data_IF_307211552472
#
_entry.id   IF_307211552472
#
_cell.length_a   1.000
_cell.length_b   1.000
_cell.length_c   1.000
_cell.angle_alpha   90.00
_cell.angle_beta   90.00
_cell.angle_gamma   90.00
#
_symmetry.space_group_name_H-M   'P 1'
#
loop_
_entity.id
_entity.type
_entity.pdbx_description
1 polymer ?
#
# COMPACT_ATOMS: atom_id res chain seq x y z
N UNK A 1 0.32 20.55 14.25
CA UNK A 1 -0.25 19.28 13.30
C UNK A 1 0.16 20.11 12.11
N UNK A 2 0.89 19.22 11.56
CA UNK A 2 1.70 19.55 10.47
C UNK A 2 1.41 18.22 9.60
N UNK A 3 -0.38 18.69 9.09
CA UNK A 3 -0.78 18.17 8.13
C UNK A 3 -0.87 18.15 6.55
N UNK A 4 0.36 19.47 6.21
CA UNK A 4 0.41 20.57 5.02
C UNK A 4 1.09 19.49 4.17
N UNK A 5 2.14 18.52 4.67
CA UNK A 5 3.28 18.21 3.49
C UNK A 5 2.76 16.96 2.37
N UNK A 6 2.12 16.48 2.55
CA UNK A 6 2.11 15.10 1.93
C UNK A 6 0.84 15.52 0.28
N UNK A 7 0.27 16.85 -0.13
CA UNK A 7 -0.03 17.39 -0.89
C UNK A 7 1.12 17.93 -1.78
N UNK A 8 1.70 18.08 -1.19
CA UNK A 8 2.91 19.03 -2.04
C UNK A 8 3.98 17.50 -2.86
N UNK A 9 3.82 16.39 -2.03
CA UNK A 9 4.82 15.08 -2.38
C UNK A 9 3.99 14.64 -3.96
N UNK A 10 4.89 15.03 -4.42
CA UNK A 10 4.75 14.14 -5.97
C UNK A 10 4.87 12.92 -5.59
N UNK A 11 4.18 11.81 -6.33
CA UNK A 11 4.43 10.43 -6.26
C UNK A 11 5.43 9.38 -6.71
N UNK A 12 5.72 10.17 -7.85
CA UNK A 12 7.58 10.17 -8.55
C UNK A 12 8.89 9.88 -7.43
N UNK A 13 8.21 10.33 -6.52
CA UNK A 13 9.27 10.70 -5.39
C UNK A 13 9.52 9.39 -4.50
N UNK A 14 8.17 8.50 -4.58
CA UNK A 14 8.18 7.47 -4.04
C UNK A 14 8.73 6.04 -4.07
N UNK A 15 9.55 5.38 -3.47
CA UNK A 15 10.56 4.17 -3.73
C UNK A 15 9.38 3.51 -4.45
N UNK A 16 9.51 2.75 -5.62
CA UNK A 16 9.01 1.80 -6.32
C UNK A 16 8.33 2.16 -7.04
N UNK A 17 7.51 3.37 -7.33
CA UNK A 17 6.74 4.05 -8.19
C UNK A 17 7.79 4.65 -9.56
N UNK A 18 7.76 3.70 -10.70
CA UNK A 18 8.74 4.03 -12.23
C UNK A 18 7.60 4.77 -12.74
N UNK A 19 7.72 5.58 -14.01
CA UNK A 19 7.14 5.86 -15.15
C UNK A 19 6.12 5.40 -15.10
N UNK A 20 6.32 4.07 -15.06
CA UNK A 20 4.64 3.31 -16.01
C UNK A 20 3.79 3.30 -15.20
N UNK A 21 3.93 3.56 -13.70
CA UNK A 21 3.38 2.99 -12.33
C UNK A 21 2.88 4.72 -12.58
N UNK A 22 3.40 5.60 -12.35
CA UNK A 22 2.67 7.14 -12.38
C UNK A 22 1.79 7.69 -13.55
N UNK A 23 2.21 6.91 -14.86
CA UNK A 23 1.33 6.95 -15.67
C UNK A 23 0.12 6.34 -15.69
N UNK A 24 0.13 5.04 -14.92
CA UNK A 24 -1.23 4.57 -14.91
C UNK A 24 -1.50 5.28 -13.21
N UNK A 25 -1.35 5.56 -12.76
CA UNK A 25 -1.93 6.13 -11.42
C UNK A 25 -2.78 7.65 -11.88
N UNK A 26 -1.60 8.46 -12.66
CA UNK A 26 -2.30 9.67 -13.57
C UNK A 26 -3.58 9.61 -14.06
N UNK A 27 -4.04 8.15 -15.04
CA UNK A 27 -4.92 8.11 -15.55
C UNK A 27 -6.56 7.44 -14.26
N UNK A 28 -6.18 7.16 -13.26
CA UNK A 28 -6.72 7.41 -12.06
C UNK A 28 -7.26 8.40 -11.67
N UNK A 29 -6.65 9.85 -11.98
CA UNK A 29 -6.91 11.32 -11.33
C UNK A 29 -5.92 11.28 -10.04
N UNK A 30 -4.98 10.04 -9.65
CA UNK A 30 -3.91 10.15 -8.67
C UNK A 30 -2.62 10.91 -8.57
N UNK A 31 -2.64 12.43 -8.23
CA UNK A 31 -1.35 12.98 -8.41
C UNK A 31 -0.22 12.97 -7.25
N UNK A 32 -1.33 12.89 -5.77
CA UNK A 32 -0.21 12.93 -4.82
C UNK A 32 -0.04 11.40 -3.92
N UNK A 33 1.01 11.76 -2.89
CA UNK A 33 0.85 11.21 -1.99
C UNK A 33 -0.53 11.09 -1.19
N UNK A 34 -0.90 12.25 -1.11
CA UNK A 34 -2.73 12.00 -0.02
C UNK A 34 -3.69 11.37 -0.87
N UNK A 35 -3.67 11.41 -2.02
CA UNK A 35 -4.52 11.35 -3.04
C UNK A 35 -4.40 9.48 -2.78
N UNK A 36 -3.19 8.85 -2.74
CA UNK A 36 -3.14 7.34 -2.45
C UNK A 36 -3.52 7.11 -1.14
N UNK A 37 -3.15 7.47 -0.39
CA UNK A 37 -3.94 7.24 1.01
C UNK A 37 -5.07 7.27 1.27
N UNK A 38 -5.78 7.85 0.58
CA UNK A 38 -7.43 8.16 0.38
C UNK A 38 -7.75 7.31 -0.38
N UNK A 39 -7.08 7.01 -1.54
CA UNK A 39 -8.25 5.83 -2.26
C UNK A 39 -8.01 4.10 -1.78
N UNK A 40 -8.75 3.96 -1.15
CA UNK A 40 -9.14 3.47 -0.20
C UNK A 40 -9.82 1.73 -1.37
N UNK A 41 -8.96 0.63 -1.37
CA UNK A 41 -9.37 -0.23 -2.19
C UNK A 41 -11.04 -0.72 -1.82
N UNK A 42 -11.74 -0.75 -2.93
CA UNK A 42 -12.92 -1.58 -2.65
C UNK A 42 -13.32 -2.79 -1.70
N UNK A 43 -12.43 -3.84 -1.79
CA UNK A 43 -11.92 -4.59 -1.35
C UNK A 43 -10.82 -4.24 -0.28
N UNK A 44 -11.22 -4.53 0.69
CA UNK A 44 -9.78 -4.78 1.79
C UNK A 44 -9.74 -6.11 1.84
N UNK A 45 -9.13 -6.75 1.72
CA UNK A 45 -8.66 -8.49 2.01
C UNK A 45 -8.15 -8.31 3.59
N UNK A 46 -8.70 -8.52 4.48
CA UNK A 46 -8.04 -8.40 5.94
C UNK A 46 -7.53 -9.22 6.17
N UNK A 47 -6.50 -9.68 6.10
CA UNK A 47 -5.32 -10.66 6.42
C UNK A 47 -4.50 -11.15 7.73
N UNK A 48 -5.31 -10.32 8.70
CA UNK A 48 -4.84 -9.84 10.04
C UNK A 48 -4.61 -11.23 10.52
N UNK A 49 -4.08 -11.73 10.86
CA UNK A 49 -3.41 -13.52 11.62
C UNK A 49 -3.13 -13.23 12.93
N UNK A 50 -4.03 -12.61 13.61
CA UNK A 50 -3.81 -12.30 15.30
C UNK A 50 -3.41 -13.39 15.89
N UNK A 51 -2.17 -14.11 16.13
CA UNK A 51 -1.98 -15.07 16.63
C UNK A 51 -1.07 -14.44 18.52
N UNK A 52 -1.42 -15.21 19.45
CA UNK A 52 -1.07 -14.86 20.81
C UNK A 52 0.65 -14.95 20.40
N UNK A 53 1.17 -13.83 21.22
CA UNK A 53 2.70 -14.03 21.10
C UNK A 53 3.58 -15.43 21.88
N UNK A 54 2.72 -15.70 23.05
CA UNK A 54 3.57 -17.59 23.13
C UNK A 54 3.12 -18.62 22.16
N UNK A 55 2.61 -18.27 20.74
CA UNK A 55 2.26 -19.38 20.07
C UNK A 55 3.30 -19.09 18.27
N UNK A 56 3.94 -18.04 18.39
CA UNK A 56 4.31 -17.42 17.28
C UNK A 56 5.65 -18.35 16.96
N UNK A 57 6.06 -19.61 18.20
CA UNK A 57 7.69 -19.60 17.47
C UNK A 57 7.50 -21.45 16.69
N UNK A 58 6.07 -21.53 15.96
CA UNK A 58 6.29 -23.07 15.39
C UNK A 58 5.48 -22.91 14.08
N UNK A 59 4.73 -21.50 13.92
CA UNK A 59 4.70 -21.39 12.18
C UNK A 59 5.32 -21.34 11.55
N UNK A 60 6.24 -22.56 10.59
CA UNK A 60 7.31 -22.18 9.65
C UNK A 60 5.97 -21.77 8.10
N UNK A 61 6.25 -20.65 7.47
CA UNK A 61 6.10 -20.58 6.37
C UNK A 61 4.71 -19.88 5.71
N UNK A 62 4.53 -18.80 4.73
CA UNK A 62 3.57 -18.33 4.38
C UNK A 62 2.66 -18.66 3.69
N UNK A 63 0.78 -18.38 3.25
CA UNK A 63 0.09 -18.58 2.53
C UNK A 63 0.38 -17.37 1.15
N UNK A 64 1.60 -17.40 0.37
CA UNK A 64 1.91 -17.19 -0.72
C UNK A 64 1.44 -18.02 -1.65
N UNK A 65 -0.18 -17.55 -1.68
CA UNK A 65 -0.65 -18.17 -3.42
C UNK A 65 -0.47 -16.76 -4.17
N UNK A 66 0.09 -16.53 -4.90
CA UNK A 66 -0.41 -15.40 -6.17
C UNK A 66 -0.20 -16.65 -7.29
N UNK A 67 -1.44 -16.77 -7.50
CA UNK A 67 -1.62 -17.19 -8.95
C UNK A 67 -1.27 -17.23 -10.13
N UNK A 68 -1.39 -18.18 -11.04
CA UNK A 68 -0.65 -18.14 -12.45
C UNK A 68 -0.87 -16.96 -13.02
#
# INVERSE_FOLDING_TARGET
MSGRLLDAVPLNSLTGVGAAQSSKLAKIGLHTVQDLLLHLPLRYEDRTISTRLANCCLASTPPLKVKC
#
